data_IF_445137861210
#
_entry.id   IF_445137861210
#
_cell.length_a   1.000
_cell.length_b   1.000
_cell.length_c   1.000
_cell.angle_alpha   90.00
_cell.angle_beta   90.00
_cell.angle_gamma   90.00
#
_symmetry.space_group_name_H-M   'P 1'
#
loop_
_entity.id
_entity.type
_entity.pdbx_description
1 polymer ?
#
# COMPACT_ATOMS: atom_id res chain seq x y z
N UNK A 1 11.17 12.28 -30.55
CA UNK A 1 10.95 10.57 -29.70
C UNK A 1 10.06 10.58 -29.23
N UNK A 2 9.13 9.47 -30.11
CA UNK A 2 7.93 9.46 -29.34
C UNK A 2 7.92 8.25 -28.33
N UNK A 3 7.16 9.21 -26.78
CA UNK A 3 7.17 8.00 -25.61
C UNK A 3 5.64 7.09 -25.63
N UNK A 4 6.00 5.76 -25.63
CA UNK A 4 4.77 5.20 -25.83
C UNK A 4 4.11 5.04 -24.25
N UNK A 5 2.76 5.65 -24.02
CA UNK A 5 2.53 5.02 -22.51
C UNK A 5 1.80 4.04 -22.83
N UNK A 6 1.69 3.18 -21.53
CA UNK A 6 0.99 1.95 -21.71
C UNK A 6 0.11 1.78 -20.22
N UNK A 7 -1.47 1.52 -20.31
CA UNK A 7 -1.61 1.31 -18.98
C UNK A 7 -2.66 -0.44 -19.21
N UNK A 8 -2.35 -1.39 -18.61
CA UNK A 8 -2.73 -2.38 -18.48
C UNK A 8 -3.41 -2.75 -17.32
N UNK A 9 -4.85 -2.16 -17.01
CA UNK A 9 -5.66 -2.78 -16.18
C UNK A 9 -6.37 -4.23 -16.87
N UNK A 10 -6.85 -4.86 -15.71
CA UNK A 10 -7.36 -6.41 -15.71
C UNK A 10 -8.88 -6.06 -15.95
N UNK A 11 -9.20 -5.89 -17.67
CA UNK A 11 -10.74 -5.90 -17.32
C UNK A 11 -11.77 -6.27 -16.24
N UNK A 12 -12.82 -5.38 -15.96
CA UNK A 12 -13.79 -6.08 -14.66
C UNK A 12 -14.69 -7.19 -15.50
N UNK A 13 -14.90 -7.92 -15.43
CA UNK A 13 -16.27 -8.94 -16.31
C UNK A 13 -17.29 -8.68 -15.41
N UNK A 14 -18.04 -7.48 -14.83
CA UNK A 14 -19.06 -7.19 -14.55
C UNK A 14 -20.00 -7.37 -15.68
N UNK A 15 -19.54 -7.03 -16.93
CA UNK A 15 -20.35 -6.60 -17.89
C UNK A 15 -20.36 -7.93 -18.92
N UNK A 16 -21.13 -8.78 -19.01
CA UNK A 16 -22.71 -10.10 -19.57
C UNK A 16 -22.53 -10.93 -19.28
N UNK A 17 -23.67 -11.39 -19.02
CA UNK A 17 -24.39 -12.71 -18.58
C UNK A 17 -24.47 -13.63 -20.23
N UNK A 18 -23.14 -14.26 -20.17
CA UNK A 18 -23.43 -15.53 -21.21
C UNK A 18 -22.77 -16.18 -21.70
N UNK A 19 -21.11 -15.40 -22.40
CA UNK A 19 -20.14 -16.47 -22.43
C UNK A 19 -18.66 -16.45 -21.46
N UNK A 20 -18.99 -17.32 -20.66
CA UNK A 20 -17.44 -17.70 -19.94
C UNK A 20 -16.34 -17.76 -21.09
N UNK A 21 -15.60 -16.71 -21.18
CA UNK A 21 -14.66 -17.04 -21.69
C UNK A 21 -13.54 -17.21 -20.97
N UNK A 22 -12.57 -18.51 -20.76
CA UNK A 22 -11.67 -18.72 -19.99
C UNK A 22 -10.64 -18.02 -19.81
N UNK A 23 -10.64 -17.36 -18.51
CA UNK A 23 -9.41 -16.40 -18.63
C UNK A 23 -8.33 -16.20 -19.36
N UNK A 24 -7.64 -17.76 -19.17
CA UNK A 24 -6.17 -17.84 -19.68
C UNK A 24 -6.35 -17.95 -21.12
N UNK A 25 -7.71 -18.11 -21.82
CA UNK A 25 -7.38 -17.54 -23.32
C UNK A 25 -7.02 -15.58 -23.37
N UNK A 26 -7.66 -14.94 -22.90
CA UNK A 26 -7.35 -13.62 -23.36
C UNK A 26 -6.11 -13.08 -22.80
N UNK A 27 -6.07 -13.52 -21.49
CA UNK A 27 -4.72 -13.16 -20.72
C UNK A 27 -3.57 -13.55 -21.74
N UNK A 28 -3.46 -14.90 -22.44
CA UNK A 28 -2.70 -15.75 -22.81
C UNK A 28 -2.20 -14.86 -24.21
N UNK A 29 -2.79 -14.51 -24.65
CA UNK A 29 -3.09 -13.65 -26.20
C UNK A 29 -2.36 -11.90 -25.76
N UNK A 30 -2.85 -11.19 -24.53
CA UNK A 30 -2.22 -9.94 -24.21
C UNK A 30 -0.55 -10.05 -23.86
N UNK A 31 -0.41 -10.82 -22.88
CA UNK A 31 1.40 -11.71 -23.03
C UNK A 31 1.93 -10.86 -24.06
N UNK A 32 1.56 -12.22 -24.92
CA UNK A 32 2.07 -12.14 -26.60
C UNK A 32 2.29 -10.63 -27.15
N UNK A 33 0.98 -10.19 -27.23
CA UNK A 33 1.11 -9.00 -27.87
C UNK A 33 2.08 -8.38 -27.87
N UNK A 34 2.28 -8.09 -26.09
CA UNK A 34 3.18 -7.37 -25.17
C UNK A 34 4.71 -7.87 -25.61
N UNK A 35 4.90 -8.98 -25.83
CA UNK A 35 6.35 -9.25 -26.23
C UNK A 35 6.96 -8.77 -27.36
N UNK A 36 5.97 -7.72 -28.17
CA UNK A 36 6.38 -6.91 -29.72
C UNK A 36 6.54 -5.93 -29.05
N UNK A 37 6.77 -5.56 -27.86
CA UNK A 37 7.07 -4.11 -27.13
C UNK A 37 8.52 -4.55 -27.05
N UNK A 38 9.31 -3.08 -27.75
CA UNK A 38 10.22 -2.45 -27.69
C UNK A 38 10.65 -1.00 -26.69
N UNK A 39 11.34 -0.96 -25.98
CA UNK A 39 11.99 0.58 -25.52
C UNK A 39 10.78 0.70 -24.89
N UNK A 40 9.38 -0.02 -24.14
CA UNK A 40 8.90 0.44 -22.73
C UNK A 40 9.29 0.96 -21.62
N UNK A 41 9.41 2.40 -21.42
CA UNK A 41 10.16 3.12 -20.43
C UNK A 41 8.87 3.04 -19.15
N UNK A 42 7.52 3.02 -19.29
CA UNK A 42 6.59 3.24 -18.10
C UNK A 42 5.90 2.07 -18.43
N UNK A 43 5.78 1.51 -17.35
CA UNK A 43 4.85 0.32 -17.14
C UNK A 43 4.20 0.51 -15.87
N UNK A 44 3.06 1.08 -16.07
CA UNK A 44 1.53 0.47 -14.88
C UNK A 44 0.48 -0.27 -15.32
N UNK A 45 0.86 -1.26 -13.73
CA UNK A 45 -0.06 -2.82 -14.02
C UNK A 45 -0.29 -2.69 -12.47
N UNK A 46 -1.69 -2.93 -12.31
CA UNK A 46 -2.80 -2.98 -11.39
C UNK A 46 -3.24 -4.48 -11.69
N UNK A 47 -3.07 -5.19 -10.98
CA UNK A 47 -4.34 -6.69 -11.35
C UNK A 47 -5.63 -6.98 -10.11
N UNK A 48 -6.21 -6.89 -10.54
CA UNK A 48 -7.77 -7.20 -10.21
C UNK A 48 -8.43 -8.82 -9.70
N UNK A 49 -9.19 -8.81 -8.42
CA UNK A 49 -9.29 -10.22 -7.70
C UNK A 49 -9.96 -11.14 -9.09
N UNK A 50 -10.16 -10.79 -10.09
CA UNK A 50 -11.34 -11.83 -10.33
C UNK A 50 -10.67 -12.65 -11.66
N UNK A 51 -9.23 -12.19 -12.02
CA UNK A 51 -8.57 -12.89 -12.58
C UNK A 51 -7.22 -13.03 -12.27
N UNK A 52 -6.36 -14.86 -12.20
CA UNK A 52 -5.20 -15.05 -11.50
C UNK A 52 -4.41 -14.78 -12.40
N UNK A 53 -3.08 -14.41 -12.09
CA UNK A 53 -2.26 -14.22 -12.68
C UNK A 53 -1.52 -15.62 -13.37
N UNK A 54 -1.79 -15.63 -14.64
CA UNK A 54 -1.50 -17.04 -15.48
C UNK A 54 -0.25 -16.93 -16.25
N UNK A 55 0.80 -16.42 -15.66
CA UNK A 55 2.12 -16.28 -16.31
C UNK A 55 3.14 -17.31 -16.39
N UNK A 56 3.16 -18.29 -17.30
CA UNK A 56 4.29 -18.92 -18.02
C UNK A 56 5.96 -18.00 -17.94
N UNK A 57 5.51 -16.98 -18.78
CA UNK A 57 6.79 -16.06 -19.12
C UNK A 57 5.90 -14.45 -18.66
N UNK A 58 6.90 -14.08 -18.27
CA UNK A 58 6.70 -12.70 -17.87
C UNK A 58 7.50 -11.70 -18.92
N UNK A 59 7.06 -10.56 -19.97
CA UNK A 59 7.82 -10.30 -21.03
C UNK A 59 8.59 -9.66 -20.97
N UNK A 60 9.88 -9.84 -21.77
CA UNK A 60 11.32 -8.89 -21.52
C UNK A 60 11.11 -7.23 -21.77
N UNK A 61 9.98 -6.10 -21.92
CA UNK A 61 10.09 -5.03 -22.26
C UNK A 61 10.13 -4.19 -20.50
N UNK A 62 9.91 -5.28 -19.90
CA UNK A 62 10.22 -4.72 -18.31
C UNK A 62 11.21 -4.45 -18.24
N UNK A 63 13.06 -4.85 -19.02
CA UNK A 63 14.01 -4.44 -18.96
C UNK A 63 14.37 -3.44 -19.44
N UNK A 64 13.57 -2.56 -20.53
CA UNK A 64 13.88 -1.51 -20.91
C UNK A 64 12.89 0.20 -20.29
N UNK A 65 12.14 -0.27 -18.90
CA UNK A 65 11.56 -0.10 -17.98
C UNK A 65 11.99 0.97 -17.49
N UNK A 66 11.81 2.64 -17.58
CA UNK A 66 12.80 3.72 -16.43
C UNK A 66 11.54 3.47 -15.28
N UNK A 67 10.39 3.54 -15.01
CA UNK A 67 9.80 3.46 -14.53
C UNK A 67 8.22 2.63 -14.44
N UNK A 68 8.06 2.01 -13.08
CA UNK A 68 7.23 0.68 -12.78
C UNK A 68 6.16 1.36 -11.89
N UNK A 69 5.19 0.89 -11.94
CA UNK A 69 3.78 1.57 -10.91
C UNK A 69 3.47 -0.21 -10.73
N UNK A 70 3.24 -0.86 -9.44
CA UNK A 70 2.68 -2.02 -9.41
C UNK A 70 1.79 -1.63 -8.59
N UNK A 71 0.49 -2.52 -8.99
CA UNK A 71 -0.53 -2.32 -8.05
C UNK A 71 -1.76 -3.01 -7.47
N UNK A 72 -2.70 -3.32 -6.78
CA UNK A 72 -3.70 -4.14 -6.41
C UNK A 72 -3.19 -5.34 -5.74
N UNK A 73 -4.19 -6.24 -6.14
CA UNK A 73 -4.34 -7.56 -5.39
C UNK A 73 -3.06 -8.77 -6.33
N UNK A 74 -2.06 -9.19 -6.03
CA UNK A 74 -1.29 -10.36 -6.92
C UNK A 74 -0.64 -11.26 -6.32
N UNK A 75 -0.24 -12.04 -6.88
CA UNK A 75 0.98 -12.76 -6.13
C UNK A 75 2.02 -12.97 -5.71
N UNK A 76 2.74 -12.69 -4.85
CA UNK A 76 4.36 -12.83 -4.56
C UNK A 76 5.34 -13.46 -5.73
N UNK A 77 4.56 -14.16 -6.32
CA UNK A 77 5.69 -14.60 -7.19
C UNK A 77 5.30 -13.74 -8.22
N UNK A 78 4.36 -13.53 -8.73
CA UNK A 78 4.29 -12.38 -9.93
C UNK A 78 4.81 -10.82 -9.87
N UNK A 79 5.08 -10.97 -8.54
CA UNK A 79 5.14 -9.25 -8.42
C UNK A 79 6.86 -9.38 -8.06
N UNK A 80 7.35 -10.93 -7.72
CA UNK A 80 8.71 -10.86 -7.72
C UNK A 80 9.58 -11.14 -8.94
N UNK A 81 8.61 -11.96 -9.81
CA UNK A 81 9.34 -11.93 -11.29
C UNK A 81 9.07 -10.91 -11.79
N UNK A 82 7.98 -9.79 -11.81
CA UNK A 82 8.20 -8.50 -12.52
C UNK A 82 9.26 -7.84 -12.20
N UNK A 83 9.66 -7.77 -10.75
CA UNK A 83 10.96 -6.85 -10.52
C UNK A 83 11.81 -7.41 -10.61
N UNK A 84 11.92 -8.59 -10.66
CA UNK A 84 13.58 -9.61 -10.79
C UNK A 84 13.56 -9.24 -12.68
N UNK A 85 12.85 -9.10 -12.99
CA UNK A 85 12.80 -8.81 -14.84
C UNK A 85 13.31 -7.32 -15.30
N UNK A 86 13.14 -6.33 -13.78
CA UNK A 86 13.46 -4.48 -14.05
C UNK A 86 14.93 -4.70 -14.31
N UNK A 87 15.82 -4.01 -14.51
CA UNK A 87 17.16 -3.73 -14.91
C UNK A 87 16.96 -2.38 -13.73
N UNK A 88 17.87 -3.11 -12.67
CA UNK A 88 17.30 -1.86 -11.32
C UNK A 88 18.34 -0.77 -11.82
N UNK A 89 19.48 -0.53 -12.21
CA UNK A 89 20.11 0.60 -12.60
C UNK A 89 19.42 1.18 -13.57
N UNK A 90 18.14 1.11 -13.96
CA UNK A 90 17.58 1.73 -15.24
C UNK A 90 16.52 2.35 -14.55
N UNK A 91 16.02 2.18 -13.04
CA UNK A 91 14.67 1.89 -12.68
C UNK A 91 14.99 3.58 -12.22
N UNK A 92 14.22 4.69 -12.77
CA UNK A 92 13.88 6.03 -11.95
C UNK A 92 13.07 6.31 -11.24
N UNK A 93 12.09 5.46 -11.81
CA UNK A 93 10.57 6.24 -10.89
C UNK A 93 10.00 4.70 -10.77
N UNK A 94 9.41 4.39 -9.32
CA UNK A 94 8.89 3.09 -8.84
C UNK A 94 7.67 3.64 -7.64
N UNK A 95 6.76 2.96 -8.06
CA UNK A 95 5.74 3.44 -7.15
C UNK A 95 4.71 1.37 -6.48
N UNK A 96 4.55 1.56 -5.70
CA UNK A 96 3.58 0.19 -5.24
C UNK A 96 2.57 1.01 -4.95
N UNK A 97 0.65 0.83 -5.56
CA UNK A 97 0.26 1.50 -5.31
C UNK A 97 -0.78 0.31 -4.81
N UNK A 98 -1.10 0.37 -3.22
CA UNK A 98 -1.71 -0.39 -2.52
C UNK A 98 -1.74 -2.14 -3.23
N UNK A 99 -0.31 -2.55 -3.37
CA UNK A 99 -0.23 -3.78 -3.52
C UNK A 99 -0.15 -5.00 -2.12
N UNK A 100 -1.21 -5.48 -2.55
CA UNK A 100 -1.41 -6.75 -1.60
C UNK A 100 -1.32 -7.98 -1.94
N UNK A 101 -0.59 -8.81 -1.18
CA UNK A 101 -0.22 -10.14 -1.50
C UNK A 101 -2.19 -10.63 -1.50
N UNK A 102 -2.08 -11.14 -2.57
CA UNK A 102 -3.34 -12.34 -2.90
C UNK A 102 -2.68 -13.51 -3.07
N UNK A 103 -3.53 -14.68 -3.06
CA UNK A 103 -2.69 -16.16 -3.17
C UNK A 103 -1.96 -16.66 -3.74
N UNK A 104 -0.44 -17.50 -3.31
CA UNK A 104 -0.51 -17.97 -4.28
C UNK A 104 -0.86 -18.93 -5.09
N UNK A 105 -0.41 -19.36 -6.02
CA UNK A 105 -1.19 -20.21 -7.23
C UNK A 105 -1.24 -21.71 -6.26
N UNK A 106 -1.90 -22.59 -6.21
CA UNK A 106 -1.64 -23.43 -4.71
C UNK A 106 -1.16 -24.55 -6.48
N UNK A 107 -0.34 -25.18 -6.16
CA UNK A 107 0.09 -27.00 -7.32
C UNK A 107 -2.02 -27.06 -7.91
N UNK A 108 -1.48 -27.31 -8.97
CA UNK A 108 -2.58 -28.16 -9.22
C UNK A 108 -3.09 -29.28 -8.58
N UNK A 109 -4.38 -29.62 -7.83
CA UNK A 109 -3.93 -31.21 -7.47
C UNK A 109 -3.75 -32.40 -8.04
N UNK A 110 -3.24 -33.43 -7.78
CA UNK A 110 -3.28 -34.55 -8.71
C UNK A 110 -4.41 -34.97 -9.47
N UNK A 111 -4.27 -35.40 -10.68
CA UNK A 111 -4.69 -36.02 -11.75
C UNK A 111 -6.08 -37.09 -11.70
N UNK A 112 -6.19 -37.55 -10.26
CA UNK A 112 -7.10 -38.61 -9.53
C UNK A 112 -6.62 -38.29 -8.27
N UNK A 113 -7.28 -36.87 -7.66
CA UNK A 113 -7.23 -36.66 -6.21
C UNK A 113 -7.96 -37.65 -5.58
N UNK A 114 -7.55 -38.00 -3.75
CA UNK A 114 -8.52 -38.26 -3.06
C UNK A 114 -9.18 -37.56 -2.82
N UNK A 115 -10.52 -37.42 -2.10
CA UNK A 115 -11.63 -36.44 -1.22
C UNK A 115 -10.92 -35.51 -0.06
N UNK A 116 -9.53 -36.99 0.42
CA UNK A 116 -9.24 -36.05 1.83
C UNK A 116 -8.15 -35.15 1.14
N UNK A 117 -7.57 -35.36 -0.15
CA UNK A 117 -6.38 -34.37 -1.04
C UNK A 117 -7.34 -33.04 -1.58
N UNK A 118 -8.43 -33.46 -1.89
CA UNK A 118 -9.70 -32.11 -2.44
C UNK A 118 -9.89 -31.07 -1.15
N UNK A 119 -10.45 -31.79 0.19
CA UNK A 119 -10.80 -31.43 1.32
C UNK A 119 -9.29 -30.25 2.07
N UNK A 120 -8.51 -30.58 1.66
CA UNK A 120 -7.14 -30.28 2.24
C UNK A 120 -6.76 -28.90 1.23
N UNK A 121 -6.64 -29.13 -0.04
CA UNK A 121 -6.79 -28.11 -1.37
C UNK A 121 -7.58 -26.91 -1.16
N UNK A 122 -8.79 -27.07 -0.50
CA UNK A 122 -9.79 -26.09 -0.12
C UNK A 122 -9.66 -25.47 0.86
N UNK A 123 -9.26 -25.83 2.10
CA UNK A 123 -8.99 -25.41 2.95
C UNK A 123 -7.82 -24.59 2.78
N UNK A 124 -6.75 -24.64 2.27
CA UNK A 124 -5.29 -24.52 1.71
C UNK A 124 -5.90 -23.29 0.94
N UNK A 125 -6.91 -23.30 -0.03
CA UNK A 125 -7.39 -22.10 -0.95
C UNK A 125 -7.97 -21.05 -0.06
N UNK A 126 -8.97 -21.28 1.14
CA UNK A 126 -9.18 -20.52 1.99
C UNK A 126 -8.53 -19.68 2.83
N UNK A 127 -7.22 -20.46 3.71
CA UNK A 127 -6.28 -20.14 4.53
C UNK A 127 -5.76 -19.43 3.53
N UNK A 128 -5.04 -18.96 2.58
CA UNK A 128 -3.97 -18.56 1.77
C UNK A 128 -4.67 -17.55 0.56
N UNK A 129 -6.16 -17.02 0.53
CA UNK A 129 -6.82 -15.98 -0.25
C UNK A 129 -7.32 -15.23 -0.04
N UNK A 130 -6.82 -14.06 1.83
CA UNK A 130 -7.18 -13.44 2.12
C UNK A 130 -5.97 -12.25 1.82
N UNK A 131 -6.72 -11.19 0.92
CA UNK A 131 -5.55 -10.29 0.95
C UNK A 131 -5.26 -9.71 2.17
N UNK A 132 -3.95 -9.24 1.61
CA UNK A 132 -2.87 -8.60 2.77
C UNK A 132 -1.61 -7.64 1.94
N UNK A 133 -1.05 -6.73 2.83
CA UNK A 133 -0.02 -6.37 2.63
C UNK A 133 0.95 -6.94 1.89
N UNK A 134 1.87 -7.09 1.23
CA UNK A 134 2.84 -7.92 0.14
C UNK A 134 4.13 -7.79 0.98
N UNK A 135 4.64 -8.90 1.31
CA UNK A 135 5.94 -8.99 2.07
C UNK A 135 7.07 -9.56 1.13
N UNK A 136 8.05 -8.90 1.61
CA UNK A 136 9.13 -9.17 1.34
C UNK A 136 9.64 -9.31 -0.32
N UNK A 137 9.18 -8.41 -1.08
CA UNK A 137 9.37 -8.20 -2.60
C UNK A 137 9.94 -7.21 -3.18
N UNK A 138 10.66 -6.48 -2.53
CA UNK A 138 11.65 -5.82 -2.18
C UNK A 138 13.23 -6.55 -2.03
N UNK A 139 13.12 -7.40 -1.37
CA UNK A 139 14.36 -8.12 -0.98
C UNK A 139 15.30 -8.13 -2.08
N UNK A 140 15.01 -8.57 -3.29
CA UNK A 140 16.17 -8.36 -4.49
C UNK A 140 16.39 -6.87 -4.91
N UNK A 141 15.44 -5.94 -4.52
CA UNK A 141 15.88 -4.99 -5.05
C UNK A 141 16.55 -3.92 -3.86
N UNK A 142 16.84 -4.29 -2.80
CA UNK A 142 17.17 -3.45 -1.92
C UNK A 142 18.84 -3.72 -2.09
N UNK A 143 19.50 -2.41 -1.74
CA UNK A 143 20.72 -1.81 -2.80
C UNK A 143 21.17 -1.86 -4.04
N UNK A 144 20.73 -1.87 -4.89
CA UNK A 144 20.03 -2.33 -6.47
C UNK A 144 19.91 -0.92 -7.57
N UNK A 145 18.95 -0.30 -6.76
CA UNK A 145 18.22 0.98 -7.25
C UNK A 145 18.98 2.32 -7.04
N UNK A 146 20.69 1.99 -7.92
CA UNK A 146 21.04 3.28 -7.90
C UNK A 146 20.63 4.31 -8.45
N UNK A 147 20.01 4.59 -9.16
CA UNK A 147 19.50 5.50 -10.59
C UNK A 147 18.10 5.97 -9.83
N UNK A 148 17.88 5.32 -8.76
CA UNK A 148 16.08 5.71 -8.32
C UNK A 148 16.03 7.39 -8.18
N UNK A 149 15.02 7.90 -8.60
CA UNK A 149 14.83 9.30 -8.09
C UNK A 149 13.26 9.43 -7.47
N UNK A 150 12.63 8.43 -8.02
CA UNK A 150 10.90 8.87 -7.22
C UNK A 150 11.02 7.32 -6.29
N UNK A 151 10.39 7.50 -5.22
CA UNK A 151 9.35 6.48 -4.84
C UNK A 151 8.60 6.75 -4.29
N UNK A 152 7.38 5.81 -4.47
CA UNK A 152 5.83 6.23 -4.09
C UNK A 152 5.63 4.91 -3.73
N UNK A 153 5.02 4.88 -1.94
CA UNK A 153 4.55 3.61 -1.93
C UNK A 153 3.14 4.30 -0.85
N UNK A 154 1.87 3.32 -1.70
CA UNK A 154 0.82 3.44 -1.33
C UNK A 154 0.24 2.25 -0.50
N UNK A 155 -0.31 2.45 0.73
CA UNK A 155 -0.97 1.50 1.45
C UNK A 155 -2.73 1.38 2.19
N UNK A 156 -3.46 0.55 1.86
CA UNK A 156 -4.74 0.70 2.64
C UNK A 156 -4.10 -0.02 4.00
N UNK A 157 -4.37 0.95 5.33
CA UNK A 157 -4.33 0.81 6.22
C UNK A 157 -5.71 -0.06 7.33
N UNK A 158 -5.19 -1.54 7.66
CA UNK A 158 -6.31 -2.05 8.03
C UNK A 158 -6.65 -1.68 9.26
N UNK A 159 -7.78 -1.61 9.64
CA UNK A 159 -8.61 -0.60 10.71
C UNK A 159 -8.46 -0.92 12.00
N UNK A 160 -8.29 -2.14 12.38
CA UNK A 160 -9.12 -2.57 13.75
C UNK A 160 -8.70 -3.87 14.18
N UNK A 161 -7.09 -4.75 13.70
CA UNK A 161 -6.50 -5.78 14.76
C UNK A 161 -5.47 -5.30 14.70
N UNK A 162 -4.56 -5.66 15.98
CA UNK A 162 -2.89 -5.35 16.16
C UNK A 162 -2.36 -5.89 14.90
N UNK A 163 -1.55 -4.92 14.91
CA UNK A 163 -0.36 -5.41 13.39
C UNK A 163 0.47 -6.68 13.69
N UNK A 164 -0.46 -7.89 12.38
CA UNK A 164 -0.18 -9.05 12.56
C UNK A 164 1.41 -8.92 12.32
N UNK A 165 2.14 -10.19 12.44
CA UNK A 165 4.14 -10.14 12.22
C UNK A 165 4.41 -9.58 10.63
N UNK A 166 3.64 -10.05 9.88
CA UNK A 166 3.30 -10.11 8.41
C UNK A 166 2.95 -8.25 8.12
N UNK A 167 2.25 -7.56 8.66
CA UNK A 167 2.28 -6.20 8.39
C UNK A 167 3.46 -6.07 8.39
N UNK A 168 3.92 -6.13 9.77
CA UNK A 168 5.28 -5.70 10.67
C UNK A 168 6.03 -5.52 9.73
N UNK A 169 6.44 -6.85 9.17
CA UNK A 169 7.40 -7.56 8.08
C UNK A 169 7.20 -6.34 6.98
N UNK A 170 6.25 -6.12 6.19
CA UNK A 170 6.19 -5.15 5.28
C UNK A 170 6.83 -3.94 5.53
N UNK A 171 6.00 -3.26 6.89
CA UNK A 171 7.29 -1.70 7.15
C UNK A 171 8.34 -1.89 7.43
N UNK A 172 9.36 -3.14 7.54
CA UNK A 172 10.36 -3.35 7.69
C UNK A 172 11.28 -2.75 6.78
N UNK A 173 10.74 -4.07 5.65
CA UNK A 173 10.83 -4.02 3.79
C UNK A 173 10.72 -2.72 3.46
N UNK A 174 9.75 -1.64 3.78
CA UNK A 174 9.85 -0.59 3.14
C UNK A 174 10.78 0.37 4.00
N UNK A 175 10.98 0.59 5.22
CA UNK A 175 12.04 1.26 5.63
C UNK A 175 13.23 0.56 5.11
N UNK A 176 13.81 -0.27 4.99
CA UNK A 176 15.15 -1.32 4.32
C UNK A 176 15.27 -0.39 2.65
N UNK A 177 14.45 -0.60 2.33
CA UNK A 177 14.17 -0.25 0.62
C UNK A 177 14.20 1.40 0.96
N UNK A 178 13.75 2.36 1.69
CA UNK A 178 14.00 3.30 1.28
C UNK A 178 15.34 4.68 2.19
N UNK A 179 16.14 3.25 3.09
CA UNK A 179 17.24 3.56 3.16
C UNK A 179 18.30 3.12 2.30
N UNK A 180 17.96 2.18 1.75
CA UNK A 180 19.02 1.97 0.52
C UNK A 180 18.98 2.77 -0.58
N UNK A 181 17.79 3.50 -1.30
CA UNK A 181 17.84 4.36 -2.18
C UNK A 181 18.01 5.84 -1.54
N UNK A 182 18.23 6.07 -0.33
CA UNK A 182 18.30 7.41 0.15
C UNK A 182 19.36 8.63 -0.37
N UNK A 183 20.52 8.05 -0.77
CA UNK A 183 21.63 9.15 -1.36
C UNK A 183 20.94 9.17 -2.90
N UNK A 184 20.15 8.43 -3.44
CA UNK A 184 19.48 8.88 -4.83
C UNK A 184 17.90 9.81 -5.17
N UNK A 185 17.77 9.54 -4.03
CA UNK A 185 16.02 9.89 -4.18
C UNK A 185 16.27 11.46 -4.34
N UNK A 186 15.30 12.09 -5.30
CA UNK A 186 14.60 13.62 -5.11
C UNK A 186 12.93 13.58 -4.97
N UNK A 187 11.91 12.77 -4.77
CA UNK A 187 10.87 12.31 -4.15
C UNK A 187 10.55 11.05 -3.60
N UNK A 188 9.95 11.48 -2.32
CA UNK A 188 9.51 10.20 -1.99
C UNK A 188 8.25 10.91 -1.07
N UNK A 189 7.23 9.14 -1.70
CA UNK A 189 6.08 9.76 -1.40
C UNK A 189 5.43 8.36 -0.04
N UNK A 190 4.75 8.68 0.92
CA UNK A 190 4.19 7.60 1.78
C UNK A 190 2.66 7.73 1.71
N UNK A 191 1.98 7.02 1.17
CA UNK A 191 0.84 7.63 1.77
C UNK A 191 -0.44 6.20 2.09
N UNK A 192 -0.95 6.40 3.44
CA UNK A 192 -1.75 5.72 4.32
C UNK A 192 -3.46 5.91 3.96
N UNK A 193 -3.67 4.83 3.11
CA UNK A 193 -5.22 5.34 3.05
C UNK A 193 -5.99 4.54 4.12
N UNK A 194 -6.83 5.33 4.60
CA UNK A 194 -8.29 5.30 5.91
C UNK A 194 -9.14 4.26 5.83
N UNK A 195 -9.66 3.13 6.57
CA UNK A 195 -10.85 3.06 6.28
C UNK A 195 -12.24 3.30 6.67
N UNK A 196 -12.53 4.46 6.19
CA UNK A 196 -13.53 5.51 6.76
C UNK A 196 -15.08 5.29 7.14
N UNK A 197 -15.16 3.49 7.13
CA UNK A 197 -16.55 3.18 7.26
C UNK A 197 -16.68 3.10 9.47
N UNK A 198 -15.89 2.17 9.46
CA UNK A 198 -15.30 2.26 11.34
C UNK A 198 -15.87 3.67 11.74
N UNK A 199 -15.95 4.60 11.21
CA UNK A 199 -15.76 6.11 11.89
C UNK A 199 -17.47 7.01 12.20
N UNK A 200 -18.17 6.35 10.42
CA UNK A 200 -19.42 6.64 10.61
C UNK A 200 -20.81 6.26 11.05
N UNK A 201 -20.23 5.07 11.42
CA UNK A 201 -21.83 4.29 12.39
C UNK A 201 -21.43 4.30 14.00
N UNK A 202 -21.38 5.18 14.47
CA UNK A 202 -21.33 5.85 16.03
C UNK A 202 -22.23 4.91 16.94
N UNK A 203 -23.19 3.94 16.70
CA UNK A 203 -24.35 3.02 16.76
C UNK A 203 -23.10 1.67 17.70
N UNK A 204 -21.98 1.59 16.81
CA UNK A 204 -21.14 0.53 17.09
C UNK A 204 -20.27 0.90 18.22
N UNK A 205 -19.95 2.04 18.03
CA UNK A 205 -19.48 2.11 19.72
C UNK A 205 -19.63 1.99 21.00
N UNK A 206 -20.77 1.38 20.89
CA UNK A 206 -21.60 1.31 22.29
C UNK A 206 -20.94 -0.02 23.10
N UNK A 207 -19.99 -0.76 23.07
CA UNK A 207 -19.63 -1.83 23.38
C UNK A 207 -18.11 -1.91 23.17
N UNK A 208 -17.32 -1.36 24.39
CA UNK A 208 -15.99 -1.60 24.97
C UNK A 208 -14.82 -0.41 24.13
N UNK A 209 -13.73 -0.31 24.98
CA UNK A 209 -12.75 0.05 25.18
C UNK A 209 -11.60 -0.10 23.78
N UNK A 210 -12.47 0.52 22.32
CA UNK A 210 -11.99 -0.19 21.18
C UNK A 210 -11.14 0.51 20.46
N UNK A 211 -9.90 1.06 20.74
CA UNK A 211 -8.47 1.00 19.58
C UNK A 211 -7.71 2.73 20.51
N UNK A 212 -6.33 1.89 20.62
CA UNK A 212 -5.25 2.64 21.48
C UNK A 212 -4.47 3.48 20.46
N UNK A 213 -4.10 3.71 18.90
CA UNK A 213 -3.83 3.65 17.98
C UNK A 213 -4.13 3.22 16.54
N UNK A 214 -4.29 3.81 15.64
CA UNK A 214 -3.93 3.44 14.38
C UNK A 214 -2.57 2.20 14.13
N UNK A 215 -3.32 1.03 13.89
CA UNK A 215 -1.90 0.28 14.05
C UNK A 215 -0.97 0.52 12.98
N UNK A 216 -1.34 1.01 11.89
CA UNK A 216 -0.18 1.47 10.45
C UNK A 216 0.05 2.66 11.11
N UNK A 217 -0.09 4.23 11.92
CA UNK A 217 0.55 5.02 12.53
C UNK A 217 2.02 4.56 13.23
N UNK A 218 1.33 3.70 14.16
CA UNK A 218 2.25 2.82 15.04
C UNK A 218 3.19 2.67 14.01
N UNK A 219 3.10 1.77 13.43
CA UNK A 219 4.11 0.91 12.34
C UNK A 219 5.02 2.05 11.56
N UNK A 220 4.27 3.05 11.17
CA UNK A 220 5.10 4.22 10.75
C UNK A 220 6.21 5.08 11.40
N UNK A 221 5.75 5.13 12.65
CA UNK A 221 6.47 5.40 13.61
C UNK A 221 8.10 4.46 14.13
N UNK A 222 7.29 3.54 13.76
CA UNK A 222 8.32 2.21 14.64
C UNK A 222 9.18 1.78 13.44
N UNK A 223 9.08 2.33 12.22
CA UNK A 223 9.58 1.60 11.21
C UNK A 223 10.51 3.11 9.75
N UNK A 224 9.31 3.79 9.57
CA UNK A 224 9.55 4.45 8.18
C UNK A 224 10.17 5.52 8.84
N UNK A 225 9.62 6.51 9.59
CA UNK A 225 9.99 7.30 10.32
C UNK A 225 11.63 7.06 10.66
N UNK A 226 11.80 6.21 11.59
CA UNK A 226 13.23 6.07 11.99
C UNK A 226 13.95 5.90 10.25
N UNK A 227 13.55 5.78 9.16
CA UNK A 227 14.44 5.24 8.54
C UNK A 227 14.16 6.55 7.54
N UNK A 228 13.57 7.77 7.55
CA UNK A 228 13.23 9.25 7.00
C UNK A 228 14.54 9.58 7.69
N UNK A 229 14.53 9.40 9.03
CA UNK A 229 15.59 10.17 9.94
C UNK A 229 16.78 10.31 9.96
N UNK A 230 17.07 8.70 10.10
CA UNK A 230 18.80 8.50 9.97
C UNK A 230 19.54 8.26 8.63
N UNK A 231 18.63 8.68 7.64
CA UNK A 231 18.93 8.86 6.16
C UNK A 231 19.49 9.87 5.98
N UNK A 232 20.65 9.46 5.35
CA UNK A 232 20.97 11.17 4.29
C UNK A 232 20.34 11.50 2.82
N UNK A 233 19.69 12.80 2.70
CA UNK A 233 19.34 13.39 1.58
C UNK A 233 19.82 13.90 0.86
N UNK A 234 21.02 13.92 0.27
CA UNK A 234 21.62 14.94 -0.54
C UNK A 234 20.87 15.53 -1.69
N UNK A 235 19.84 14.41 -1.82
CA UNK A 235 19.32 15.59 -3.40
C UNK A 235 17.45 15.44 -3.23
N UNK A 236 16.76 15.14 -1.94
CA UNK A 236 15.77 14.59 -1.36
C UNK A 236 15.09 16.63 -2.01
N UNK A 237 14.28 16.93 -2.65
CA UNK A 237 13.37 18.17 -2.98
C UNK A 237 12.35 17.85 -2.49
N UNK A 238 11.76 16.77 -2.31
CA UNK A 238 10.16 16.69 -1.98
C UNK A 238 10.14 15.31 -1.02
N UNK A 239 9.44 15.50 0.41
CA UNK A 239 8.80 14.39 0.83
C UNK A 239 7.46 14.86 1.25
N UNK A 240 6.72 13.71 1.19
CA UNK A 240 5.16 13.48 1.33
C UNK A 240 4.51 12.12 1.72
N UNK A 241 4.05 13.09 3.36
CA UNK A 241 3.60 11.81 3.78
C UNK A 241 2.28 12.32 4.46
N UNK A 242 1.45 11.24 3.82
CA UNK A 242 -0.41 11.87 3.89
C UNK A 242 -0.82 9.99 4.51
N UNK A 243 -2.05 10.67 5.26
CA UNK A 243 -2.71 9.52 5.85
C UNK A 243 -2.61 9.37 7.34
N UNK A 244 -1.64 10.63 7.81
CA UNK A 244 -1.01 10.04 9.18
C UNK A 244 -0.78 11.40 10.09
N UNK A 245 -1.44 10.86 10.86
CA UNK A 245 -1.51 11.99 12.17
C UNK A 245 -3.24 12.61 13.23
N UNK A 246 -3.90 11.89 12.51
CA UNK A 246 -5.20 11.91 13.36
C UNK A 246 -5.72 10.30 14.00
N UNK A 247 -5.10 9.41 14.92
CA UNK A 247 -5.80 8.62 15.28
C UNK A 247 -6.55 9.82 16.62
N UNK A 248 -7.99 9.43 16.30
CA UNK A 248 -8.71 9.98 17.51
C UNK A 248 -9.33 9.04 17.98
N UNK A 249 -8.75 8.81 19.16
CA UNK A 249 -9.40 7.44 20.18
C UNK A 249 -10.22 7.94 20.73
N UNK A 250 -11.91 7.07 20.73
CA UNK A 250 -13.34 7.95 21.48
C UNK A 250 -13.00 7.15 23.13
N UNK A 251 -12.80 7.94 23.82
CA UNK A 251 -13.06 8.00 24.73
C UNK A 251 -14.22 8.07 25.66
N UNK A 252 -14.73 7.31 26.51
CA UNK A 252 -15.58 7.36 27.32
C UNK A 252 -14.79 7.41 29.09
N UNK A 253 -15.38 8.76 30.10
CA UNK A 253 -14.55 8.93 31.03
C UNK A 253 -15.62 9.56 31.91
N UNK A 254 -14.93 9.57 33.27
CA UNK A 254 -16.29 10.39 33.87
C UNK A 254 -15.09 11.40 34.75
N UNK A 255 -13.99 11.32 34.62
CA UNK A 255 -13.40 12.71 34.42
C UNK A 255 -13.31 13.76 33.42
N UNK A 256 -12.84 14.67 34.49
CA UNK A 256 -13.12 16.34 32.92
C UNK A 256 -11.80 16.07 32.06
N UNK A 257 -11.79 16.12 31.11
CA UNK A 257 -10.97 16.36 29.69
C UNK A 257 -10.04 17.09 29.99
N UNK A 258 -10.00 17.88 30.72
CA UNK A 258 -9.11 19.35 31.65
C UNK A 258 -8.55 18.75 32.33
N UNK A 259 -8.75 17.30 33.37
CA UNK A 259 -7.89 16.82 34.46
C UNK A 259 -7.59 15.36 33.67
N UNK A 260 -7.47 15.11 32.28
CA UNK A 260 -6.84 14.33 31.36
C UNK A 260 -5.16 14.34 31.49
N UNK A 261 -3.94 13.89 32.06
CA UNK A 261 -2.83 14.42 31.79
C UNK A 261 -2.66 13.72 30.31
N UNK A 262 -2.90 14.40 29.56
CA UNK A 262 -2.54 14.85 27.96
C UNK A 262 -1.07 14.96 28.13
N UNK A 263 0.07 13.78 27.00
CA UNK A 263 0.91 14.57 26.72
C UNK A 263 1.11 15.85 25.51
N UNK A 264 2.41 16.48 25.50
CA UNK A 264 2.06 17.38 24.50
C UNK A 264 1.83 17.21 23.05
N UNK A 265 2.14 15.90 22.43
CA UNK A 265 1.60 15.23 21.38
C UNK A 265 -0.01 14.76 21.67
N UNK A 266 -0.44 15.00 22.27
CA UNK A 266 -1.62 14.35 22.81
C UNK A 266 -3.15 15.99 22.59
N UNK A 267 -4.16 15.61 22.29
CA UNK A 267 -5.35 16.51 22.29
C UNK A 267 -6.59 15.75 22.57
N UNK A 268 -7.60 16.55 22.89
CA UNK A 268 -8.88 15.88 23.80
C UNK A 268 -9.91 16.52 23.03
N UNK A 269 -10.61 16.04 22.26
CA UNK A 269 -11.86 16.86 21.53
C UNK A 269 -13.50 16.50 22.20
N UNK A 270 -14.15 16.83 22.68
CA UNK A 270 -15.35 16.61 23.59
C UNK A 270 -16.61 16.57 21.74
N UNK A 271 -17.08 15.20 22.22
CA UNK A 271 -17.97 14.69 21.26
C UNK A 271 -19.29 14.74 21.98
N UNK A 272 -19.50 14.82 23.27
CA UNK A 272 -20.72 14.74 24.03
C UNK A 272 -20.50 14.48 25.69
N UNK A 273 -21.52 15.31 26.20
CA UNK A 273 -21.51 14.96 27.55
C UNK A 273 -23.08 14.09 28.09
N UNK A 274 -22.90 13.55 29.13
CA UNK A 274 -24.33 12.94 29.67
C UNK A 274 -24.06 12.65 31.17
N UNK A 275 -24.33 13.84 31.84
CA UNK A 275 -24.73 14.17 33.61
C UNK A 275 -22.61 13.95 33.86
N UNK A 276 -22.21 12.83 34.43
CA UNK A 276 -21.26 13.16 34.84
C UNK A 276 -20.27 12.30 33.99
N UNK A 277 -20.77 12.03 32.69
CA UNK A 277 -19.90 11.60 31.48
C UNK A 277 -19.39 11.89 30.49
N UNK A 278 -18.06 11.80 30.45
CA UNK A 278 -17.77 12.85 28.65
C UNK A 278 -17.58 11.38 27.74
N UNK A 279 -17.41 11.95 26.64
CA UNK A 279 -17.45 11.02 25.64
C UNK A 279 -16.94 12.07 24.63
N UNK A 280 -15.33 11.84 23.95
CA UNK A 280 -14.24 12.42 23.55
C UNK A 280 -13.60 11.75 22.82
N UNK A 281 -13.04 12.64 21.92
CA UNK A 281 -12.20 11.75 20.87
C UNK A 281 -10.31 12.36 21.63
N UNK A 282 -9.52 11.49 22.15
CA UNK A 282 -8.11 11.44 22.38
C UNK A 282 -7.46 11.43 21.26
N UNK A 283 -6.71 12.34 20.94
CA UNK A 283 -6.46 12.78 19.56
C UNK A 283 -4.52 12.91 19.49
N UNK A 284 -4.09 11.75 18.87
CA UNK A 284 -2.34 11.97 18.82
C UNK A 284 -2.38 12.58 17.92
N UNK A 285 -1.32 13.73 17.79
CA UNK A 285 -0.85 14.34 17.19
C UNK A 285 1.16 13.83 16.47
N UNK A 286 1.14 13.73 15.99
CA UNK A 286 2.37 13.35 15.83
C UNK A 286 3.67 14.49 15.51
N UNK A 287 3.44 15.19 16.38
CA UNK A 287 4.11 16.77 16.17
C UNK A 287 5.78 16.98 16.33
N UNK A 288 5.85 16.04 17.06
CA UNK A 288 7.49 16.03 17.99
C UNK A 288 8.22 15.26 16.35
N UNK A 289 7.21 13.78 15.97
CA UNK A 289 7.88 13.48 14.38
C UNK A 289 7.64 14.26 13.39
N UNK A 290 6.67 14.89 12.79
CA UNK A 290 6.92 15.70 12.03
C UNK A 290 7.64 17.36 12.31
N UNK A 291 8.13 17.79 13.26
CA UNK A 291 8.73 18.33 13.67
C UNK A 291 10.86 17.96 13.32
N UNK A 292 10.57 16.59 13.86
CA UNK A 292 12.30 16.28 13.26
C UNK A 292 12.93 15.91 12.28
N UNK A 293 11.41 15.40 11.66
CA UNK A 293 11.37 15.08 9.91
C UNK A 293 11.76 16.50 9.29
N UNK A 294 11.36 17.47 9.43
CA UNK A 294 11.55 18.63 8.76
C UNK A 294 12.76 19.53 9.26
N UNK A 295 12.97 19.32 10.37
CA UNK A 295 14.65 19.99 10.70
C UNK A 295 15.26 18.65 10.09
N UNK A 296 15.58 17.52 9.69
CA UNK A 296 16.35 16.59 9.63
C UNK A 296 16.63 17.16 7.62
N UNK A 297 15.40 17.42 7.16
CA UNK A 297 15.97 17.72 5.82
C UNK A 297 16.37 19.21 5.33
N UNK A 298 16.72 19.17 3.76
CA UNK A 298 16.98 20.67 3.56
C UNK A 298 16.46 21.34 3.59
N UNK A 299 16.55 23.17 3.81
CA UNK A 299 15.56 24.31 3.79
C UNK A 299 14.52 24.74 3.00
N UNK A 300 14.90 24.24 1.70
CA UNK A 300 14.96 23.86 0.65
C UNK A 300 13.64 22.38 -0.06
N UNK A 301 13.51 21.78 0.28
CA UNK A 301 12.63 20.62 0.47
C UNK A 301 11.36 21.21 0.81
N UNK A 302 10.57 20.64 -0.08
CA UNK A 302 9.54 20.47 0.28
C UNK A 302 8.73 19.34 1.44
N UNK A 303 7.93 19.53 2.36
CA UNK A 303 7.94 18.52 3.14
C UNK A 303 5.94 18.53 3.23
N UNK A 304 5.65 17.78 2.95
CA UNK A 304 4.24 17.59 3.19
C UNK A 304 4.00 16.67 4.05
N UNK A 305 3.32 16.79 5.13
CA UNK A 305 2.54 15.90 6.55
C UNK A 305 1.38 16.09 7.03
N UNK A 306 0.76 15.32 5.93
CA UNK A 306 -1.18 15.76 6.08
C UNK A 306 -1.90 14.48 6.72
N UNK A 307 -2.90 14.49 7.33
CA UNK A 307 -3.80 13.60 7.80
C UNK A 307 -4.59 12.85 7.05
N UNK A 308 -4.95 13.92 5.96
CA UNK A 308 -5.96 13.17 4.66
C UNK A 308 -4.72 12.69 4.14
N UNK A 309 -5.27 11.53 3.61
CA UNK A 309 -5.25 11.22 2.85
C UNK A 309 -5.57 11.01 0.95
N UNK A 310 -5.04 11.59 0.21
CA UNK A 310 -5.03 12.26 -1.72
C UNK A 310 -6.06 11.10 -2.43
N UNK A 311 -5.13 9.67 -2.54
CA UNK A 311 -5.87 9.36 -3.62
C UNK A 311 -6.43 8.29 -3.35
N UNK A 312 -6.78 7.48 -2.12
CA UNK A 312 -7.63 6.91 -1.67
C UNK A 312 -9.36 6.99 -0.96
N UNK A 313 -10.16 7.04 -2.65
CA UNK A 313 -11.84 7.12 -2.40
C UNK A 313 -12.32 5.53 -2.00
N UNK A 314 -12.91 5.13 -1.55
CA UNK A 314 -13.58 4.16 -1.07
C UNK A 314 -14.86 3.31 -2.27
N UNK A 315 -14.27 2.46 -2.77
CA UNK A 315 -15.33 1.56 -3.66
C UNK A 315 -15.94 0.76 -2.84
N UNK A 316 -17.43 1.08 -2.65
CA UNK A 316 -18.08 0.09 -1.83
C UNK A 316 -17.83 -1.17 -2.26
N UNK A 317 -17.79 -1.39 -3.69
CA UNK A 317 -18.56 -2.66 -4.86
C UNK A 317 -17.17 -3.62 -4.83
N UNK A 318 -16.02 -3.08 -5.26
CA UNK A 318 -14.84 -3.93 -5.65
C UNK A 318 -13.60 -4.88 -4.36
N UNK A 319 -13.94 -4.14 -3.23
CA UNK A 319 -12.97 -4.40 -2.41
C UNK A 319 -11.86 -3.96 -2.80
N UNK A 320 -11.55 -2.84 -3.91
CA UNK A 320 -10.44 -2.12 -3.41
C UNK A 320 -10.79 -0.34 -3.94
N UNK A 321 -10.04 0.27 -3.21
CA UNK A 321 -10.01 1.45 -3.04
C UNK A 321 -10.02 2.18 -4.71
N UNK A 322 -11.00 2.77 -5.43
CA UNK A 322 -11.01 3.25 -6.75
C UNK A 322 -9.42 3.91 -6.80
N UNK A 323 -8.54 3.71 -7.46
CA UNK A 323 -7.66 4.66 -7.73
C UNK A 323 -7.83 5.78 -9.02
N UNK A 324 -8.17 7.12 -8.57
CA UNK A 324 -7.89 8.11 -9.77
C UNK A 324 -6.25 8.16 -10.24
N UNK A 325 -5.81 7.45 -11.44
CA UNK A 325 -5.05 7.58 -12.08
C UNK A 325 -4.99 9.06 -12.57
N UNK A 326 -4.30 10.02 -11.54
CA UNK A 326 -4.43 11.21 -12.52
C UNK A 326 -3.85 11.65 -13.71
N UNK A 327 -5.17 11.43 -14.60
CA UNK A 327 -4.32 11.70 -16.38
C UNK A 327 -3.74 13.27 -16.78
N UNK A 328 -4.06 14.00 -15.60
CA UNK A 328 -4.06 15.21 -16.01
C UNK A 328 -2.39 16.23 -15.81
N UNK A 329 -1.53 15.35 -15.10
CA UNK A 329 -0.33 15.63 -15.07
C UNK A 329 1.23 14.82 -15.98
N UNK A 330 0.39 13.96 -16.67
CA UNK A 330 1.21 13.03 -18.08
C UNK A 330 0.76 13.88 -19.41
N UNK A 331 1.51 15.54 -19.11
CA UNK A 331 2.40 15.84 -20.63
C UNK A 331 3.44 15.76 -21.28
#
# INVERSE_FOLDING_TARGET
>A
MSSTWMTASGLNPALTSSSYIPPDYVLGNLWKTFESFINVRNVDIAWFRDCRETTASIPSFFRSATSLTVGGQASKKFATKVLGTVEPQNLTHLCFSNLQQFAEPLPAPSDHPSLQQLVEYCANIRHHTAPGPMRGHFQDLIGKLTSLRSLRIDTFAPSSSPPTNEITTCYRDWAALIRSVSGTLTNLTVEQGHWHWIYRNPSNAHNGVHQRERPTDRLFVDHIAPAILESQWPELRELEIRGLGRCSMQMVHRVRPEELQLSADEGYEILRERGNTWIGNRIFHYNGTRAAIRRHLEPDAVVIIEEESKNFEYCENTGIPEFYVDTQGLV
#
